data_IF_785428335608
#
_entry.id   IF_785428335608
#
_cell.length_a   1.000
_cell.length_b   1.000
_cell.length_c   1.000
_cell.angle_alpha   90.00
_cell.angle_beta   90.00
_cell.angle_gamma   90.00
#
_symmetry.space_group_name_H-M   'P 1'
#
loop_
_entity.id
_entity.type
_entity.pdbx_description
1 polymer ?
#
# COMPACT_ATOMS: atom_id res chain seq x y z
N UNK A 1 -40.85 27.75 27.00
CA UNK A 1 -40.95 26.85 25.67
C UNK A 1 -39.31 25.63 26.06
N UNK A 2 -39.92 24.39 26.23
CA UNK A 2 -38.84 23.38 26.68
C UNK A 2 -38.38 22.47 25.33
N UNK A 3 -37.90 22.81 24.26
CA UNK A 3 -36.80 22.58 23.50
C UNK A 3 -36.71 20.73 23.90
N UNK A 4 -37.58 19.96 23.70
CA UNK A 4 -36.81 18.64 23.97
C UNK A 4 -36.65 18.19 22.28
N UNK A 5 -35.39 17.64 22.20
CA UNK A 5 -35.06 17.61 20.62
C UNK A 5 -34.41 15.74 20.86
N UNK A 6 -35.49 14.82 20.42
CA UNK A 6 -34.78 13.63 20.58
C UNK A 6 -33.62 13.24 19.17
N UNK A 7 -32.36 13.27 19.58
CA UNK A 7 -31.57 13.03 18.75
C UNK A 7 -31.38 11.31 19.00
N UNK A 8 -32.04 10.25 17.74
CA UNK A 8 -32.10 8.89 17.79
C UNK A 8 -30.25 9.07 16.51
N UNK A 9 -29.39 8.49 17.16
CA UNK A 9 -28.29 7.83 16.26
C UNK A 9 -28.54 6.06 16.10
N UNK A 10 -28.20 5.95 15.04
CA UNK A 10 -28.36 5.03 14.50
C UNK A 10 -27.22 4.10 14.53
N UNK A 11 -27.13 2.67 15.32
CA UNK A 11 -26.61 1.72 16.20
C UNK A 11 -25.78 0.59 15.03
N UNK A 12 -26.84 0.80 13.78
CA UNK A 12 -26.41 -0.14 12.69
C UNK A 12 -25.27 0.46 11.48
N UNK A 13 -24.34 -0.05 10.88
CA UNK A 13 -23.32 0.06 10.24
C UNK A 13 -24.16 0.80 8.79
N UNK A 14 -24.88 -0.34 8.25
CA UNK A 14 -25.65 -0.36 7.17
C UNK A 14 -27.32 -0.61 7.09
N UNK A 15 -27.79 0.13 6.68
CA UNK A 15 -29.45 -0.39 6.64
C UNK A 15 -29.66 -0.90 5.18
N UNK A 16 -29.82 -2.25 5.01
CA UNK A 16 -29.87 -3.34 3.50
C UNK A 16 -31.34 -2.46 2.97
N UNK A 17 -32.51 -2.65 4.00
CA UNK A 17 -33.77 -2.14 3.82
C UNK A 17 -34.60 -0.85 4.33
N UNK A 18 -35.24 -0.43 3.69
CA UNK A 18 -36.08 0.84 3.93
C UNK A 18 -36.85 0.46 5.08
N UNK A 19 -36.75 0.39 6.07
CA UNK A 19 -37.98 0.54 7.43
C UNK A 19 -38.82 1.59 7.91
N UNK A 20 -39.75 1.65 8.23
CA UNK A 20 -41.03 2.44 8.69
C UNK A 20 -40.93 1.98 10.30
N UNK A 21 -40.46 3.29 11.08
CA UNK A 21 -40.54 2.39 12.43
C UNK A 21 -41.70 3.52 13.14
N UNK A 22 -42.63 3.32 14.32
CA UNK A 22 -43.73 4.04 14.76
C UNK A 22 -43.32 4.28 16.36
N UNK A 23 -43.16 5.65 16.76
CA UNK A 23 -43.09 5.58 17.60
C UNK A 23 -43.78 6.65 18.40
N UNK A 24 -44.81 5.67 19.33
CA UNK A 24 -45.75 6.41 20.34
C UNK A 24 -45.15 7.07 21.71
N UNK A 25 -45.62 8.46 21.66
CA UNK A 25 -45.08 9.32 22.36
C UNK A 25 -46.61 9.25 23.47
N UNK A 26 -46.59 9.40 25.02
CA UNK A 26 -47.86 9.20 25.77
C UNK A 26 -47.05 10.39 26.79
N UNK A 27 -47.88 11.20 27.40
CA UNK A 27 -47.80 12.05 28.22
C UNK A 27 -48.87 12.60 28.80
N UNK A 28 -48.71 12.87 29.87
CA UNK A 28 -49.64 13.44 30.84
C UNK A 28 -49.37 15.09 30.82
N UNK A 29 -50.62 16.05 30.57
CA UNK A 29 -50.65 17.34 30.84
C UNK A 29 -52.03 17.57 31.11
N UNK A 30 -51.83 18.28 32.93
CA UNK A 30 -52.60 18.57 33.66
C UNK A 30 -53.93 18.07 33.42
N UNK A 31 -53.44 16.27 34.31
CA UNK A 31 -54.66 15.24 34.14
C UNK A 31 -54.83 14.26 32.49
N UNK A 32 -54.62 15.04 31.48
CA UNK A 32 -54.97 14.96 30.26
C UNK A 32 -53.91 14.14 29.47
N UNK A 33 -54.04 12.64 29.43
CA UNK A 33 -53.49 11.83 28.36
C UNK A 33 -52.91 12.20 26.67
N UNK A 34 -52.06 12.71 26.41
CA UNK A 34 -51.52 13.69 25.19
C UNK A 34 -50.79 12.05 24.33
N UNK A 35 -51.23 11.40 23.39
CA UNK A 35 -50.85 10.74 23.00
C UNK A 35 -49.92 11.15 21.37
N UNK A 36 -49.42 11.08 20.87
CA UNK A 36 -48.59 11.18 19.85
C UNK A 36 -47.64 10.17 19.19
N UNK A 37 -47.88 10.34 17.96
CA UNK A 37 -47.32 9.67 16.85
C UNK A 37 -46.05 9.73 15.69
N UNK A 38 -45.25 9.97 15.89
CA UNK A 38 -43.79 9.86 14.92
C UNK A 38 -43.21 8.86 14.00
N UNK A 39 -43.85 9.02 12.73
CA UNK A 39 -42.76 7.91 11.74
C UNK A 39 -41.76 8.24 11.56
N UNK A 40 -40.36 7.24 12.16
CA UNK A 40 -39.30 7.34 11.65
C UNK A 40 -39.56 6.64 10.84
N UNK A 41 -38.52 7.00 9.13
CA UNK A 41 -38.47 6.87 8.07
C UNK A 41 -36.71 6.19 8.37
N UNK A 42 -36.48 5.26 8.31
CA UNK A 42 -35.03 4.87 7.95
C UNK A 42 -34.94 4.35 6.28
N UNK A 43 -34.18 5.35 5.62
CA UNK A 43 -33.95 4.63 4.34
C UNK A 43 -32.37 4.58 3.94
N UNK A 44 -32.34 3.46 3.33
CA UNK A 44 -31.46 2.93 2.70
C UNK A 44 -30.03 3.46 2.31
N UNK A 45 -28.85 3.54 3.01
CA UNK A 45 -28.03 4.60 2.43
C UNK A 45 -26.65 3.20 2.42
N UNK A 46 -26.43 3.28 1.04
CA UNK A 46 -25.21 2.53 0.40
C UNK A 46 -24.01 3.64 1.17
N UNK A 47 -23.27 3.41 2.39
CA UNK A 47 -22.08 3.84 2.82
C UNK A 47 -21.04 2.81 2.04
N UNK A 48 -20.29 3.45 1.31
CA UNK A 48 -19.24 2.78 0.26
C UNK A 48 -18.33 1.99 1.64
N UNK A 49 -17.98 1.05 1.51
CA UNK A 49 -17.08 -0.26 2.52
C UNK A 49 -16.03 0.86 2.71
N UNK A 50 -15.50 0.40 4.25
CA UNK A 50 -14.22 0.99 4.32
C UNK A 50 -13.02 0.19 4.05
N UNK A 51 -12.24 0.45 2.68
CA UNK A 51 -11.08 -0.34 2.00
C UNK A 51 -10.55 0.38 1.67
N UNK A 52 -9.17 0.14 1.14
CA UNK A 52 -7.86 0.44 0.47
C UNK A 52 -8.52 0.40 -1.18
N UNK A 53 -8.54 1.76 -1.94
CA UNK A 53 -8.54 1.21 -3.69
C UNK A 53 -7.63 0.22 -4.15
N UNK A 54 -6.84 -0.36 -3.85
CA UNK A 54 -5.72 -1.01 -3.57
C UNK A 54 -5.41 -1.72 -2.46
N UNK A 55 -5.78 -2.93 -3.19
CA UNK A 55 -5.29 -4.04 -1.55
C UNK A 55 -3.50 -5.14 -1.64
N UNK A 56 -3.03 -4.76 -2.81
CA UNK A 56 -1.29 -4.67 -2.59
C UNK A 56 -1.00 -3.73 -3.75
N UNK A 57 0.09 -3.40 -3.05
CA UNK A 57 1.02 -2.33 -3.88
C UNK A 57 2.35 -2.61 -3.93
N UNK A 58 3.43 -2.20 -5.36
CA UNK A 58 5.06 -2.40 -4.96
C UNK A 58 5.52 -1.18 -4.87
N UNK A 59 6.50 -0.64 -4.17
CA UNK A 59 7.24 0.44 -4.22
C UNK A 59 8.62 -0.30 -5.04
N UNK A 60 8.81 0.08 -6.33
CA UNK A 60 10.29 -0.19 -7.03
C UNK A 60 11.55 0.34 -6.21
N UNK A 61 11.86 -0.50 -5.38
CA UNK A 61 12.86 0.18 -4.70
C UNK A 61 12.79 1.06 -3.45
N UNK A 62 14.22 1.27 -2.21
CA UNK A 62 14.14 1.64 -0.48
C UNK A 62 13.82 3.04 -1.23
N UNK A 63 12.90 4.02 -0.23
CA UNK A 63 13.03 5.50 -0.25
C UNK A 63 11.48 6.09 -1.30
N UNK A 64 11.28 4.63 -1.81
CA UNK A 64 9.70 4.84 -2.46
C UNK A 64 8.58 5.00 -1.68
N UNK A 65 7.88 6.61 -1.86
CA UNK A 65 6.53 6.81 -1.23
C UNK A 65 5.30 6.91 -2.08
N UNK A 66 4.73 6.10 -1.98
CA UNK A 66 2.81 5.88 -2.20
C UNK A 66 2.18 6.70 -1.02
N UNK A 67 1.29 7.32 -1.79
CA UNK A 67 0.11 7.74 -0.51
C UNK A 67 -1.14 6.49 -0.81
N UNK A 68 -1.39 6.05 0.02
CA UNK A 68 -2.55 5.23 0.31
C UNK A 68 -4.12 5.87 0.26
N UNK A 69 -5.12 5.21 -0.47
CA UNK A 69 -6.32 5.67 -0.07
C UNK A 69 -7.27 5.08 0.55
N UNK A 70 -8.58 5.42 1.45
CA UNK A 70 -9.39 4.31 1.65
C UNK A 70 -10.55 5.28 1.55
N UNK A 71 -11.53 4.59 1.15
CA UNK A 71 -13.36 4.56 0.77
C UNK A 71 -13.92 4.59 2.01
N UNK A 72 -14.87 5.31 1.85
CA UNK A 72 -15.97 5.00 2.79
C UNK A 72 -15.84 5.56 3.86
N UNK A 73 -15.18 6.63 3.72
CA UNK A 73 -15.13 7.70 5.26
C UNK A 73 -14.79 8.93 4.63
N UNK A 74 -15.92 9.83 4.40
CA UNK A 74 -15.78 11.41 4.20
C UNK A 74 -15.15 12.24 5.33
N UNK A 75 -14.90 11.74 6.49
CA UNK A 75 -15.08 12.73 7.59
C UNK A 75 -14.01 12.05 8.80
N UNK A 76 -13.38 10.56 8.80
CA UNK A 76 -13.02 9.95 9.81
C UNK A 76 -11.82 10.27 9.83
N UNK A 77 -10.76 10.42 11.38
CA UNK A 77 -9.43 10.60 11.44
C UNK A 77 -8.79 8.96 11.47
N UNK A 78 -8.37 8.79 10.72
CA UNK A 78 -7.65 7.31 10.05
C UNK A 78 -6.63 7.63 11.07
N UNK A 79 -6.27 5.87 11.64
CA UNK A 79 -4.93 5.33 12.34
C UNK A 79 -4.55 4.49 11.44
N UNK A 80 -3.20 4.79 11.48
CA UNK A 80 -2.02 3.95 10.31
C UNK A 80 -1.55 3.17 11.12
N UNK A 81 -0.95 2.05 10.66
CA UNK A 81 -0.25 1.04 11.30
C UNK A 81 0.65 0.43 10.64
N UNK A 82 1.85 -0.03 10.40
CA UNK A 82 2.63 -1.28 9.89
C UNK A 82 3.10 -1.98 10.65
N UNK A 83 2.76 -3.57 9.99
CA UNK A 83 3.03 -4.70 10.88
C UNK A 83 4.72 -4.76 10.89
N UNK A 84 5.71 -4.33 9.56
CA UNK A 84 6.82 -4.14 9.96
C UNK A 84 7.36 -2.73 9.84
N UNK A 85 7.31 -2.01 10.61
CA UNK A 85 7.83 -0.88 10.29
C UNK A 85 9.24 -1.00 9.47
N UNK A 86 10.40 -1.56 9.62
CA UNK A 86 11.28 -1.64 9.30
C UNK A 86 11.35 -1.99 8.15
N UNK A 87 10.34 -2.40 6.98
CA UNK A 87 10.39 -2.84 5.66
C UNK A 87 9.94 -1.10 4.78
N UNK A 88 8.17 -1.17 5.89
CA UNK A 88 7.52 -0.25 5.35
C UNK A 88 7.21 1.06 6.23
N UNK A 89 7.27 1.91 6.23
CA UNK A 89 6.71 3.04 7.41
C UNK A 89 5.42 3.27 7.09
N UNK A 90 4.48 3.96 7.99
CA UNK A 90 3.55 4.97 7.22
C UNK A 90 3.03 5.57 8.10
N UNK A 91 2.82 7.14 7.73
CA UNK A 91 2.41 8.64 8.00
C UNK A 91 1.34 8.38 8.67
N UNK A 92 0.90 9.22 8.97
CA UNK A 92 -0.71 9.83 9.99
C UNK A 92 -1.50 10.31 8.69
N UNK A 93 -0.62 10.98 7.31
CA UNK A 93 -1.26 10.81 6.70
C UNK A 93 -1.75 9.68 5.10
N UNK A 94 -1.34 8.33 5.66
CA UNK A 94 -1.52 7.56 4.53
C UNK A 94 -0.15 6.77 3.63
N UNK A 95 0.87 8.03 3.67
CA UNK A 95 1.65 7.86 3.05
C UNK A 95 2.68 7.16 3.27
N UNK A 96 3.04 6.09 2.83
CA UNK A 96 4.20 4.61 3.15
C UNK A 96 5.09 5.33 2.19
N UNK A 97 6.65 4.59 2.85
CA UNK A 97 7.83 4.96 2.67
C UNK A 97 8.75 3.37 2.60
N UNK A 98 8.91 2.75 1.68
CA UNK A 98 9.97 1.48 1.79
C UNK A 98 10.99 1.91 2.63
N UNK A 99 11.74 0.97 3.28
CA UNK A 99 12.75 1.09 4.16
C UNK A 99 13.74 0.37 3.73
N UNK A 100 13.40 -1.44 3.76
CA UNK A 100 13.63 -2.18 3.35
C UNK A 100 13.03 -2.99 2.16
N UNK A 101 13.96 -3.99 1.69
CA UNK A 101 12.93 -4.97 0.91
C UNK A 101 12.11 -6.32 1.72
N UNK A 102 11.33 -6.35 1.25
CA UNK A 102 10.14 -7.25 1.66
C UNK A 102 8.55 -6.88 1.89
N UNK A 103 7.64 -7.47 2.08
CA UNK A 103 6.29 -7.43 2.15
C UNK A 103 5.70 -6.98 3.91
N UNK A 104 5.15 -6.41 3.89
CA UNK A 104 4.96 -5.42 5.24
C UNK A 104 2.74 -5.49 4.99
N UNK A 105 2.13 -5.39 5.72
CA UNK A 105 0.69 -5.10 5.87
C UNK A 105 0.77 -3.92 6.15
N UNK A 106 0.14 -2.62 5.78
CA UNK A 106 -0.53 -1.69 6.29
C UNK A 106 -2.02 -1.24 6.54
N UNK A 107 -2.51 -1.40 7.82
CA UNK A 107 -3.69 -1.05 8.69
C UNK A 107 -4.14 -0.18 8.88
N UNK A 108 -5.45 0.07 8.27
CA UNK A 108 -5.92 1.57 8.32
C UNK A 108 -7.33 1.29 9.22
N UNK A 109 -7.33 1.93 10.32
CA UNK A 109 -8.71 2.01 11.22
C UNK A 109 -8.99 3.55 12.16
N UNK A 110 -10.61 3.11 11.98
CA UNK A 110 -11.31 4.32 11.81
C UNK A 110 -11.06 4.63 13.84
N UNK A 111 -10.61 6.05 13.40
CA UNK A 111 -11.28 6.50 15.13
C UNK A 111 -12.13 6.20 16.01
N UNK A 112 -13.24 6.85 15.32
CA UNK A 112 -14.74 7.35 15.56
C UNK A 112 -15.01 5.99 15.64
N UNK A 113 -14.94 5.03 14.67
CA UNK A 113 -15.73 3.68 14.61
C UNK A 113 -13.97 2.34 14.34
N UNK A 114 -14.09 2.23 15.38
CA UNK A 114 -12.92 1.04 15.90
C UNK A 114 -13.05 -0.23 15.15
N UNK A 115 -13.91 -0.66 15.17
CA UNK A 115 -14.71 -2.08 14.18
C UNK A 115 -14.47 -1.70 12.74
N UNK A 116 -14.25 -0.91 11.91
CA UNK A 116 -14.17 -0.66 10.74
C UNK A 116 -12.27 -0.45 10.59
N UNK A 117 -11.89 -1.23 9.63
CA UNK A 117 -10.49 -1.97 9.39
C UNK A 117 -9.84 -1.91 7.92
N UNK A 118 -9.52 -1.49 7.64
CA UNK A 118 -8.90 -2.13 6.15
C UNK A 118 -7.51 -2.39 6.11
N UNK A 119 -7.21 -3.41 5.14
CA UNK A 119 -5.67 -3.84 5.37
C UNK A 119 -4.98 -3.62 3.28
N UNK A 120 -3.78 -3.40 3.42
CA UNK A 120 -3.35 -3.20 1.97
C UNK A 120 -2.13 -3.71 2.39
N UNK A 121 -1.37 -4.96 1.53
CA UNK A 121 -0.03 -5.03 1.35
C UNK A 121 0.65 -4.70 0.55
N UNK A 122 2.33 -4.08 1.12
CA UNK A 122 2.43 -2.86 0.40
C UNK A 122 4.28 -3.92 0.30
N UNK A 123 4.56 -4.30 -0.70
CA UNK A 123 5.62 -4.98 -1.46
C UNK A 123 7.04 -3.92 -1.42
N UNK A 124 8.39 -3.91 -0.95
CA UNK A 124 9.04 -3.21 -1.42
C UNK A 124 10.05 -4.26 -2.15
N UNK A 125 10.01 -4.09 -3.80
CA UNK A 125 10.84 -5.00 -4.55
C UNK A 125 12.16 -4.77 -4.53
N UNK A 126 12.92 -4.94 -5.02
CA UNK A 126 14.41 -4.62 -5.68
C UNK A 126 14.28 -4.40 -7.24
N UNK A 127 14.88 -3.50 -7.08
CA UNK A 127 15.11 -2.77 -9.06
C UNK A 127 15.39 -4.11 -9.69
N UNK A 128 15.34 -3.96 -10.75
CA UNK A 128 15.88 -5.53 -11.74
C UNK A 128 17.64 -4.98 -11.90
N UNK A 129 19.08 -5.39 -11.75
CA UNK A 129 19.94 -5.42 -12.23
C UNK A 129 19.91 -5.02 -13.67
N UNK A 130 20.56 -3.50 -13.27
CA UNK A 130 20.77 -3.22 -15.29
C UNK A 130 22.54 -3.17 -15.21
N UNK A 131 22.96 -3.15 -16.21
CA UNK A 131 24.50 -2.73 -16.82
C UNK A 131 24.23 -1.19 -17.01
N UNK A 132 25.49 -0.37 -16.87
CA UNK A 132 25.38 0.36 -17.41
C UNK A 132 25.96 0.97 -19.28
N UNK A 133 26.68 -0.36 -19.73
CA UNK A 133 27.06 -0.75 -21.32
C UNK A 133 25.70 -1.48 -21.55
N UNK A 134 25.30 -1.39 -22.45
CA UNK A 134 24.24 -2.45 -23.66
C UNK A 134 24.98 -3.12 -24.11
N UNK A 135 26.11 -2.98 -24.73
CA UNK A 135 26.69 -3.20 -26.04
C UNK A 135 28.44 -3.03 -25.75
N UNK A 136 29.19 -3.34 -26.12
CA UNK A 136 30.62 -4.18 -26.07
C UNK A 136 31.44 -4.48 -27.21
N UNK A 137 32.28 -3.85 -27.90
CA UNK A 137 33.05 -4.23 -29.06
C UNK A 137 34.10 -4.56 -28.42
N UNK A 138 34.70 -6.01 -29.25
CA UNK A 138 36.32 -5.86 -29.00
C UNK A 138 36.57 -6.58 -30.31
N UNK A 139 38.03 -6.62 -30.53
CA UNK A 139 38.55 -7.38 -31.29
C UNK A 139 38.96 -8.52 -31.04
N UNK A 140 39.35 -9.56 -31.68
CA UNK A 140 39.52 -10.79 -31.10
C UNK A 140 41.49 -10.94 -30.85
N UNK A 141 40.99 -11.14 -29.37
CA UNK A 141 42.73 -11.22 -28.91
C UNK A 141 42.77 -10.10 -28.10
N UNK A 142 41.46 -9.22 -28.15
CA UNK A 142 41.18 -7.99 -27.32
C UNK A 142 41.06 -8.22 -25.63
N UNK A 143 41.43 -7.38 -24.33
CA UNK A 143 40.92 -7.92 -23.21
C UNK A 143 40.56 -6.41 -22.82
N UNK A 144 38.79 -6.09 -22.72
CA UNK A 144 38.37 -4.62 -21.83
C UNK A 144 38.52 -5.03 -20.59
N UNK A 145 38.90 -4.29 -19.85
CA UNK A 145 39.06 -4.05 -17.62
C UNK A 145 37.82 -3.32 -17.84
N UNK A 146 37.59 -3.68 -16.80
CA UNK A 146 36.15 -3.04 -16.02
C UNK A 146 35.27 -2.25 -17.12
N UNK A 147 34.85 -3.50 -18.20
CA UNK A 147 33.49 -2.88 -19.02
C UNK A 147 32.39 -2.77 -18.75
N UNK A 148 32.09 -3.71 -17.79
CA UNK A 148 30.76 -3.91 -17.76
C UNK A 148 30.47 -3.42 -16.18
N UNK A 149 29.62 -2.74 -16.04
CA UNK A 149 29.33 -1.99 -14.81
C UNK A 149 27.76 -1.89 -14.22
N UNK A 150 27.71 -3.07 -13.26
CA UNK A 150 26.09 -2.55 -13.15
C UNK A 150 25.95 -1.77 -12.33
N UNK A 151 24.75 -1.02 -12.54
CA UNK A 151 24.16 0.75 -12.24
C UNK A 151 23.86 0.51 -10.60
N UNK A 152 23.55 -0.35 -10.15
CA UNK A 152 22.92 -0.45 -8.74
C UNK A 152 23.91 -0.98 -7.40
N UNK A 153 23.53 -0.52 -6.21
CA UNK A 153 24.69 -0.76 -5.33
C UNK A 153 24.40 -2.31 -4.58
N UNK A 154 23.80 -3.04 -5.41
CA UNK A 154 24.13 -4.70 -4.35
C UNK A 154 24.87 -4.94 -3.67
N UNK A 155 26.60 -4.27 -3.65
CA UNK A 155 26.99 -4.82 -3.13
C UNK A 155 27.13 -4.39 -1.30
N UNK A 156 26.00 -3.28 -0.95
CA UNK A 156 25.82 -3.26 0.36
C UNK A 156 24.78 -4.18 0.77
N UNK A 157 24.36 -4.72 0.09
CA UNK A 157 23.89 -6.49 0.66
C UNK A 157 24.06 -7.35 0.41
N UNK A 158 25.60 -7.52 0.64
CA UNK A 158 26.29 -8.87 0.52
C UNK A 158 26.29 -9.40 -0.61
N UNK A 159 24.82 -9.09 -1.92
CA UNK A 159 24.44 -10.36 -3.03
C UNK A 159 26.20 -10.51 -3.64
N UNK A 160 26.06 -11.60 -4.21
CA UNK A 160 27.31 -12.11 -5.27
C UNK A 160 26.74 -11.90 -6.81
N UNK A 161 27.55 -11.30 -7.53
CA UNK A 161 27.22 -11.06 -8.89
C UNK A 161 27.59 -12.21 -9.31
N UNK A 162 27.36 -13.31 -10.66
CA UNK A 162 27.77 -14.14 -11.26
C UNK A 162 27.78 -13.55 -12.69
N UNK A 163 28.82 -13.97 -12.94
CA UNK A 163 29.15 -13.36 -14.32
C UNK A 163 29.26 -14.53 -15.73
N UNK A 164 28.44 -14.92 -16.47
CA UNK A 164 28.57 -15.59 -17.48
C UNK A 164 28.64 -15.37 -18.95
N UNK A 165 29.14 -16.08 -20.15
CA UNK A 165 29.45 -16.23 -21.79
C UNK A 165 28.22 -17.28 -22.05
N UNK A 166 27.17 -16.76 -22.91
CA UNK A 166 26.53 -18.16 -23.26
C UNK A 166 28.02 -18.72 -24.78
N UNK A 167 28.83 -18.55 -24.49
CA UNK A 167 30.13 -18.90 -25.42
C UNK A 167 31.29 -18.50 -24.95
N UNK A 168 31.74 -19.20 -24.26
CA UNK A 168 33.23 -18.73 -23.73
C UNK A 168 34.70 -19.00 -24.77
N UNK A 169 34.14 -19.79 -26.21
CA UNK A 169 35.12 -20.07 -26.83
C UNK A 169 35.05 -18.47 -27.98
N UNK A 170 33.90 -17.91 -27.24
CA UNK A 170 34.07 -16.42 -28.52
C UNK A 170 34.66 -15.29 -27.10
N UNK A 171 33.93 -15.37 -26.53
CA UNK A 171 33.99 -14.40 -24.87
C UNK A 171 33.96 -15.11 -23.64
N UNK A 172 35.11 -14.41 -22.92
CA UNK A 172 35.04 -15.01 -21.58
C UNK A 172 34.73 -13.48 -20.85
N UNK A 173 34.07 -13.77 -19.63
CA UNK A 173 33.99 -12.80 -18.75
C UNK A 173 34.47 -13.19 -17.39
N UNK A 174 34.95 -12.41 -17.02
CA UNK A 174 35.36 -12.03 -15.31
C UNK A 174 35.46 -11.14 -14.52
N UNK A 175 34.42 -10.88 -13.52
CA UNK A 175 34.11 -9.88 -12.82
C UNK A 175 33.86 -10.74 -11.31
N UNK A 176 33.77 -8.99 -10.77
CA UNK A 176 33.86 -8.55 -9.26
C UNK A 176 31.95 -8.35 -9.15
N UNK A 177 31.55 -8.22 -8.03
CA UNK A 177 30.72 -7.37 -7.46
C UNK A 177 30.31 -5.64 -8.09
N UNK A 178 31.29 -5.40 -8.72
CA UNK A 178 31.45 -4.03 -9.51
C UNK A 178 31.61 -4.08 -10.87
N UNK A 179 32.26 -4.60 -11.33
CA UNK A 179 32.50 -4.43 -12.63
C UNK A 179 32.74 -6.31 -13.05
N UNK A 180 32.70 -5.89 -14.73
CA UNK A 180 33.72 -7.25 -15.18
C UNK A 180 34.82 -6.35 -16.31
N UNK A 181 35.48 -7.41 -16.71
CA UNK A 181 36.54 -8.01 -17.58
C UNK A 181 36.16 -8.17 -18.52
N UNK A 182 36.19 -8.30 -20.09
CA UNK A 182 35.86 -9.23 -20.92
C UNK A 182 36.76 -9.08 -22.33
N UNK A 183 36.67 -10.88 -22.54
CA UNK A 183 37.91 -11.18 -23.34
C UNK A 183 37.40 -11.64 -24.57
N UNK A 184 38.06 -11.26 -26.02
CA UNK A 184 37.21 -12.16 -26.79
C UNK A 184 38.57 -13.08 -27.50
N UNK A 185 38.60 -14.11 -27.75
CA UNK A 185 38.90 -15.08 -28.07
C UNK A 185 38.57 -15.59 -29.78
N UNK A 186 37.68 -15.18 -30.35
CA UNK A 186 37.38 -15.62 -31.68
C UNK A 186 36.33 -14.63 -32.13
N UNK A 187 35.58 -14.44 -33.19
CA UNK A 187 35.07 -14.05 -34.12
C UNK A 187 33.74 -14.66 -33.95
N UNK A 188 32.61 -13.71 -33.55
CA UNK A 188 31.48 -14.43 -33.59
C UNK A 188 30.26 -13.24 -33.95
#
# INVERSE_FOLDING_TARGET
VINNTLTIAPIVESIQEAKEIQLNLSFNSNGKIVNKQVVVKLTTSTVAPFEFNEKEVTLEGKEKTLTLAVTGLAEETIEWSSSHPEIVRVSEDGTVIGVTYGTAIITAKSKIRPTLSAKCSVTVKRPAMTLKESSVELYVGETKERVLTPVDNRIELGEKIEWTSSDENIVTVEGTAYYANVTAHSAG
#
